data_IF_459431420098
#
_entry.id   IF_459431420098
#
_cell.length_a   1.000
_cell.length_b   1.000
_cell.length_c   1.000
_cell.angle_alpha   90.00
_cell.angle_beta   90.00
_cell.angle_gamma   90.00
#
_symmetry.space_group_name_H-M   'P 1'
#
loop_
_entity.id
_entity.type
_entity.pdbx_description
1 polymer ?
#
# COMPACT_ATOMS: atom_id res chain seq x y z
N UNK A 1 -38.34 -15.91 -13.11
CA UNK A 1 -36.52 -14.83 -12.96
C UNK A 1 -36.28 -14.75 -11.71
N UNK A 2 -35.34 -15.38 -11.61
CA UNK A 2 -34.55 -15.31 -10.57
C UNK A 2 -33.82 -14.19 -10.31
N UNK A 3 -34.13 -13.44 -9.41
CA UNK A 3 -33.47 -11.89 -9.31
C UNK A 3 -31.55 -12.90 -8.93
N UNK A 4 -30.72 -12.30 -10.09
CA UNK A 4 -29.52 -12.39 -9.67
C UNK A 4 -29.04 -11.19 -8.57
N UNK A 5 -28.58 -11.57 -7.48
CA UNK A 5 -28.10 -11.06 -6.63
C UNK A 5 -26.49 -10.61 -6.95
N UNK A 6 -26.49 -9.32 -7.73
CA UNK A 6 -25.35 -8.74 -8.42
C UNK A 6 -23.96 -8.17 -7.47
N UNK A 7 -24.23 -8.59 -6.00
CA UNK A 7 -23.29 -8.67 -5.40
C UNK A 7 -22.23 -9.82 -4.27
N UNK A 8 -21.40 -9.14 -4.00
CA UNK A 8 -20.44 -10.60 -3.63
C UNK A 8 -21.23 -11.41 -2.17
N UNK A 9 -20.61 -12.41 -1.83
CA UNK A 9 -21.20 -12.64 -0.68
C UNK A 9 -21.02 -12.00 0.29
N UNK A 10 -21.98 -11.61 1.54
CA UNK A 10 -21.94 -10.55 2.50
C UNK A 10 -21.89 -9.19 2.36
N UNK A 11 -22.09 -8.77 1.36
CA UNK A 11 -22.49 -7.20 0.41
C UNK A 11 -24.39 -7.23 0.36
N UNK A 12 -24.21 -5.95 1.04
CA UNK A 12 -26.02 -5.73 0.81
C UNK A 12 -25.49 -4.33 -0.08
N UNK A 13 -26.92 -4.05 -0.70
CA UNK A 13 -26.66 -2.44 -1.37
C UNK A 13 -26.69 -1.11 -0.11
N UNK A 14 -26.84 -1.48 0.71
CA UNK A 14 -26.58 -0.47 1.67
C UNK A 14 -24.81 -0.23 1.61
N UNK A 15 -24.13 -1.30 1.64
CA UNK A 15 -22.75 -1.06 1.78
C UNK A 15 -22.11 -1.26 0.38
N UNK A 16 -23.09 -1.38 -0.71
CA UNK A 16 -22.37 -0.70 -2.00
C UNK A 16 -22.64 0.49 -1.53
N UNK A 17 -23.46 1.11 -1.55
CA UNK A 17 -23.72 2.74 -1.62
C UNK A 17 -22.46 3.58 -0.41
N UNK A 18 -22.34 2.70 0.54
CA UNK A 18 -22.21 3.78 1.79
C UNK A 18 -20.46 3.58 1.06
N UNK A 19 -20.11 2.25 0.42
CA UNK A 19 -18.54 2.65 0.09
C UNK A 19 -18.51 3.52 -1.40
N UNK A 20 -19.73 3.85 -2.58
CA UNK A 20 -19.40 4.28 -3.46
C UNK A 20 -19.09 5.87 -2.97
N UNK A 21 -20.28 6.07 -1.99
CA UNK A 21 -20.61 7.52 -1.55
C UNK A 21 -19.04 7.96 -0.15
N UNK A 22 -18.36 6.90 -0.26
CA UNK A 22 -17.06 6.91 0.40
C UNK A 22 -15.81 7.30 -0.57
N UNK A 23 -15.92 6.43 -1.38
CA UNK A 23 -14.68 6.83 -2.98
C UNK A 23 -14.88 8.08 -3.60
N UNK A 24 -16.57 8.74 -3.88
CA UNK A 24 -16.90 9.23 -4.24
C UNK A 24 -16.82 10.70 -4.01
N UNK A 25 -16.68 10.72 -2.36
CA UNK A 25 -16.57 11.85 -1.67
C UNK A 25 -14.67 11.97 -1.69
N UNK A 26 -14.18 11.21 -1.71
CA UNK A 26 -12.24 10.99 -1.65
C UNK A 26 -12.00 12.28 -2.50
N UNK A 27 -11.60 13.03 -2.00
CA UNK A 27 -10.77 13.83 -3.18
C UNK A 27 -9.43 13.10 -3.55
N UNK A 28 -8.96 12.58 -4.75
CA UNK A 28 -7.77 12.73 -5.11
C UNK A 28 -6.40 12.45 -4.29
N UNK A 29 -6.48 13.99 -3.92
CA UNK A 29 -5.08 14.36 -2.98
C UNK A 29 -5.11 13.58 -1.43
N UNK A 30 -6.25 12.97 -0.90
CA UNK A 30 -5.97 12.11 0.55
C UNK A 30 -5.91 10.97 -0.12
N UNK A 31 -5.75 10.41 -1.16
CA UNK A 31 -5.87 9.34 -1.68
C UNK A 31 -3.81 8.92 -2.52
N UNK A 32 -3.64 10.01 -2.21
CA UNK A 32 -1.95 10.57 -2.51
C UNK A 32 -1.35 10.62 -1.33
N UNK A 33 -1.97 11.57 -0.37
CA UNK A 33 -1.19 11.68 0.78
C UNK A 33 -0.81 10.18 1.84
N UNK A 34 -1.18 9.38 1.77
CA UNK A 34 -1.15 7.82 2.52
C UNK A 34 0.15 7.36 1.66
N UNK A 35 0.59 7.14 0.07
CA UNK A 35 1.36 6.91 -0.65
C UNK A 35 2.14 8.02 -0.24
N UNK A 36 2.33 8.95 -0.59
CA UNK A 36 3.37 10.01 -0.15
C UNK A 36 4.30 9.70 1.26
N UNK A 37 3.75 9.15 2.29
CA UNK A 37 4.23 9.40 3.96
C UNK A 37 4.71 8.07 3.65
N UNK A 38 4.61 6.68 3.13
CA UNK A 38 5.26 5.69 3.09
C UNK A 38 7.01 6.33 2.58
N UNK A 39 6.57 6.41 1.32
CA UNK A 39 8.14 7.21 0.55
C UNK A 39 8.57 8.03 1.51
N UNK A 40 7.91 8.69 2.31
CA UNK A 40 9.06 9.60 3.28
C UNK A 40 9.29 9.42 4.72
N UNK A 41 9.07 8.15 5.28
CA UNK A 41 9.26 7.53 6.00
C UNK A 41 11.19 7.24 6.24
N UNK A 42 11.67 8.35 7.79
CA UNK A 42 13.09 8.81 7.72
C UNK A 42 13.96 7.26 8.02
N UNK A 43 12.73 6.18 7.58
CA UNK A 43 13.71 4.56 8.21
C UNK A 43 14.24 4.06 6.88
N UNK A 44 13.82 4.69 5.64
CA UNK A 44 14.52 4.22 4.31
C UNK A 44 14.66 5.63 3.60
N UNK A 45 15.43 5.54 2.37
CA UNK A 45 16.02 6.61 1.43
C UNK A 45 16.13 5.74 -0.07
N UNK A 46 15.83 6.42 -1.14
CA UNK A 46 15.52 6.33 -2.33
C UNK A 46 17.03 7.24 -3.05
N UNK A 47 17.73 5.75 -3.56
CA UNK A 47 18.78 6.41 -4.71
C UNK A 47 19.22 5.26 -5.65
N UNK A 48 19.48 5.90 -6.41
CA UNK A 48 19.82 5.44 -7.84
C UNK A 48 20.84 4.53 -7.67
N UNK A 49 20.81 3.19 -8.08
CA UNK A 49 21.95 2.04 -7.82
C UNK A 49 22.44 1.73 -9.53
N UNK A 50 23.48 1.24 -9.76
CA UNK A 50 23.60 0.48 -11.09
C UNK A 50 23.06 -0.95 -11.15
N UNK A 51 22.07 -1.56 -12.08
CA UNK A 51 21.73 -2.70 -12.09
C UNK A 51 22.32 -3.96 -11.07
N UNK A 52 23.91 -3.90 -11.80
CA UNK A 52 24.98 -5.22 -11.30
C UNK A 52 25.44 -5.12 -9.97
N UNK A 53 25.40 -3.99 -9.02
CA UNK A 53 25.37 -3.43 -8.02
C UNK A 53 24.07 -4.26 -6.86
N UNK A 54 22.84 -3.86 -8.03
CA UNK A 54 21.52 -4.69 -6.44
C UNK A 54 21.74 -6.07 -5.89
N UNK A 55 22.83 -6.88 -5.83
CA UNK A 55 22.75 -8.22 -5.14
C UNK A 55 23.82 -8.01 -4.03
N UNK A 56 24.84 -6.71 -3.99
CA UNK A 56 25.74 -6.57 -3.09
C UNK A 56 25.00 -5.63 -2.15
N UNK A 57 23.96 -4.89 -2.15
CA UNK A 57 23.18 -3.87 -1.06
C UNK A 57 22.07 -4.63 -0.74
N UNK A 58 21.45 -5.85 -1.69
CA UNK A 58 20.31 -6.68 -0.98
C UNK A 58 21.22 -7.35 -0.20
N UNK A 59 22.83 -7.89 -0.07
CA UNK A 59 23.04 -8.52 1.02
C UNK A 59 23.17 -7.78 1.89
N UNK A 60 23.97 -6.27 2.02
CA UNK A 60 24.25 -5.42 3.48
C UNK A 60 22.91 -5.01 3.93
N UNK A 61 21.90 -5.00 3.44
CA UNK A 61 20.30 -4.58 3.67
C UNK A 61 20.30 -6.02 5.05
N UNK A 62 20.46 -7.16 4.43
CA UNK A 62 20.13 -8.47 5.48
C UNK A 62 20.87 -8.39 6.10
N UNK A 63 22.30 -8.07 6.40
CA UNK A 63 23.20 -8.22 7.26
C UNK A 63 22.79 -7.11 7.83
N UNK A 64 22.47 -5.80 8.12
CA UNK A 64 22.06 -4.92 8.93
C UNK A 64 20.49 -5.23 9.50
N UNK A 65 19.27 -5.85 8.96
CA UNK A 65 18.72 -5.90 9.48
C UNK A 65 18.69 -7.35 10.41
N UNK A 66 19.19 -8.62 9.90
CA UNK A 66 19.91 -9.31 11.33
C UNK A 66 20.75 -9.00 12.46
N UNK A 67 21.34 -7.38 12.25
CA UNK A 67 22.35 -6.94 13.60
C UNK A 67 21.48 -5.95 14.39
N UNK A 68 19.57 -5.42 13.61
CA UNK A 68 19.27 -4.79 14.34
C UNK A 68 18.78 -5.78 15.69
N UNK A 69 18.97 -5.16 16.91
CA UNK A 69 18.02 -5.98 17.81
C UNK A 69 16.38 -5.91 17.57
N UNK A 70 15.45 -6.29 17.47
CA UNK A 70 13.90 -6.14 17.53
C UNK A 70 13.58 -4.88 18.51
N UNK A 71 13.29 -3.97 18.60
CA UNK A 71 12.32 -3.26 19.76
C UNK A 71 11.49 -3.61 20.37
#
# INVERSE_FOLDING_TARGET
MSKRNDYPPGWNERRVRDVLDHYESQTDDEAAAEHEAALSSPEHTLMEVPTELVPIFRQLIAEHENERPSS
#
